data_IF_105566942372
#
_entry.id   IF_105566942372
#
_cell.length_a   1.000
_cell.length_b   1.000
_cell.length_c   1.000
_cell.angle_alpha   90.00
_cell.angle_beta   90.00
_cell.angle_gamma   90.00
#
_symmetry.space_group_name_H-M   'P 1'
#
loop_
_entity.id
_entity.type
_entity.pdbx_description
1 polymer ?
#
# COMPACT_ATOMS: atom_id res chain seq x y z
N UNK A 1 -10.92 5.91 28.95
CA UNK A 1 -10.87 5.96 27.52
C UNK A 1 -9.56 6.90 27.43
N UNK A 2 -9.49 7.97 28.58
CA UNK A 2 -8.04 8.92 27.75
C UNK A 2 -6.91 8.08 27.79
N UNK A 3 -6.39 7.13 28.48
CA UNK A 3 -5.37 6.38 28.64
C UNK A 3 -5.03 5.84 27.45
N UNK A 4 -6.09 5.18 26.88
CA UNK A 4 -5.63 4.47 25.00
C UNK A 4 -5.82 5.31 24.23
N UNK A 5 -6.46 6.26 24.53
CA UNK A 5 -6.27 7.71 23.31
C UNK A 5 -4.77 8.31 23.49
N UNK A 6 -4.03 8.69 24.22
CA UNK A 6 -3.23 9.58 24.42
C UNK A 6 -2.01 8.01 24.49
N UNK A 7 -2.19 7.20 24.57
CA UNK A 7 -0.95 5.98 23.86
C UNK A 7 -1.18 5.64 22.37
N UNK A 8 -2.47 5.68 22.12
CA UNK A 8 -2.19 5.72 20.57
C UNK A 8 -2.13 7.00 19.64
N UNK A 9 -2.17 7.95 20.18
CA UNK A 9 -1.98 9.26 19.58
C UNK A 9 -0.44 9.26 19.38
N UNK A 10 0.16 8.89 21.03
CA UNK A 10 1.92 8.57 20.75
C UNK A 10 2.41 7.94 19.59
N UNK A 11 1.82 6.85 19.40
CA UNK A 11 2.42 5.33 18.81
C UNK A 11 2.36 6.00 17.24
N UNK A 12 1.07 6.58 16.71
CA UNK A 12 0.21 7.49 15.58
C UNK A 12 1.56 8.26 15.19
N UNK A 13 1.63 9.53 15.97
CA UNK A 13 2.54 10.39 15.88
C UNK A 13 4.35 10.21 16.14
N UNK A 14 4.32 9.32 17.38
CA UNK A 14 5.90 9.55 17.13
C UNK A 14 6.44 8.73 16.79
N UNK A 15 5.83 7.26 16.79
CA UNK A 15 6.17 6.04 15.94
C UNK A 15 6.23 6.12 14.52
N UNK A 16 4.86 5.69 14.19
CA UNK A 16 4.37 5.73 12.83
C UNK A 16 4.70 7.15 12.21
N UNK A 17 4.26 8.27 12.66
CA UNK A 17 4.52 9.50 11.97
C UNK A 17 5.75 9.98 12.17
N UNK A 18 6.76 9.73 13.15
CA UNK A 18 8.23 10.13 13.19
C UNK A 18 7.97 11.90 12.99
N UNK A 19 7.00 12.55 14.15
CA UNK A 19 6.98 13.67 13.78
C UNK A 19 8.42 14.74 14.40
N UNK A 20 8.96 14.45 15.65
CA UNK A 20 10.51 13.81 16.30
C UNK A 20 11.61 14.20 14.92
N UNK A 21 11.38 13.45 13.63
CA UNK A 21 12.20 13.30 12.55
C UNK A 21 11.94 14.65 11.78
N UNK A 22 10.54 14.75 11.74
CA UNK A 22 10.05 16.03 10.99
C UNK A 22 11.37 16.97 11.03
N UNK A 23 11.42 17.04 12.80
CA UNK A 23 11.59 18.67 13.14
C UNK A 23 12.97 19.02 13.54
N UNK A 24 13.66 17.74 13.40
CA UNK A 24 15.30 17.17 13.73
C UNK A 24 15.63 17.54 12.24
N UNK A 25 14.86 17.30 10.65
CA UNK A 25 15.41 17.71 9.05
C UNK A 25 15.27 19.03 9.49
N UNK A 26 14.40 19.88 9.80
CA UNK A 26 13.59 21.07 9.53
C UNK A 26 14.93 21.93 10.17
N UNK A 27 15.12 21.75 11.63
CA UNK A 27 16.09 22.23 12.39
C UNK A 27 18.06 22.13 11.39
N UNK A 28 17.66 21.21 10.96
CA UNK A 28 19.19 21.10 10.01
C UNK A 28 19.31 22.27 9.13
N UNK A 29 18.07 22.00 8.45
CA UNK A 29 17.88 22.68 7.40
C UNK A 29 18.03 24.30 7.24
N UNK A 30 17.36 24.73 8.00
CA UNK A 30 17.00 25.68 8.75
C UNK A 30 19.10 26.50 9.08
N UNK A 31 19.51 25.59 10.21
CA UNK A 31 20.69 25.81 10.25
C UNK A 31 21.79 25.86 9.08
N UNK A 32 21.48 25.23 8.02
CA UNK A 32 22.58 25.03 6.66
C UNK A 32 22.32 26.27 5.72
N UNK A 33 21.09 26.93 6.41
CA UNK A 33 20.78 28.62 5.91
C UNK A 33 19.85 28.00 4.68
N UNK A 34 19.14 27.03 4.93
CA UNK A 34 18.01 26.84 3.58
C UNK A 34 16.21 26.98 4.70
N UNK A 35 16.23 28.08 4.39
CA UNK A 35 14.91 28.54 5.27
C UNK A 35 13.47 27.25 4.90
N UNK A 36 12.49 26.86 5.58
CA UNK A 36 11.53 25.89 4.99
C UNK A 36 10.40 27.02 4.34
N UNK A 37 10.36 28.32 4.56
CA UNK A 37 9.67 28.80 3.41
C UNK A 37 10.13 29.06 1.67
N UNK A 38 11.43 28.75 1.51
CA UNK A 38 11.29 28.80 0.08
C UNK A 38 12.11 27.57 -0.77
N UNK A 39 11.39 27.59 -1.75
CA UNK A 39 11.97 26.44 -2.93
C UNK A 39 13.24 26.49 -2.91
N UNK A 40 14.21 25.95 -2.70
CA UNK A 40 14.27 24.11 -2.55
C UNK A 40 14.42 23.42 -1.56
N UNK A 41 14.40 24.69 0.14
CA UNK A 41 14.21 24.35 1.24
C UNK A 41 13.30 23.14 1.58
N UNK A 42 11.69 23.78 0.93
CA UNK A 42 10.71 22.91 1.29
C UNK A 42 10.57 21.76 0.24
N UNK A 43 11.32 21.54 -0.55
CA UNK A 43 10.94 20.20 -1.54
C UNK A 43 12.01 19.15 -0.55
N UNK A 44 13.18 19.62 -0.31
CA UNK A 44 14.67 18.87 0.29
C UNK A 44 14.13 18.15 2.18
N UNK A 45 13.71 19.02 2.46
CA UNK A 45 12.60 19.08 3.92
C UNK A 45 11.75 17.94 3.72
N UNK A 46 10.91 17.84 2.90
CA UNK A 46 10.07 16.46 2.36
C UNK A 46 10.64 15.66 2.06
N UNK A 47 11.11 15.55 1.63
CA UNK A 47 12.18 14.77 0.18
C UNK A 47 12.98 13.60 1.61
N UNK A 48 13.76 14.73 2.07
CA UNK A 48 14.48 13.57 3.39
C UNK A 48 14.05 13.06 3.84
N UNK A 49 12.79 13.91 4.60
CA UNK A 49 11.88 13.14 5.69
C UNK A 49 10.84 11.97 5.08
N UNK A 50 10.59 11.65 4.45
CA UNK A 50 10.48 10.55 3.48
C UNK A 50 11.04 9.64 3.10
N UNK A 51 11.79 10.08 2.28
CA UNK A 51 13.07 8.65 2.21
C UNK A 51 13.35 8.18 3.60
N UNK A 52 14.01 8.93 4.13
CA UNK A 52 14.42 8.10 5.80
C UNK A 52 13.13 7.48 6.58
N UNK A 53 12.19 8.01 6.93
CA UNK A 53 10.63 7.40 7.21
C UNK A 53 10.32 6.23 6.15
N UNK A 54 10.46 6.36 4.84
CA UNK A 54 10.15 5.02 4.32
C UNK A 54 11.11 4.13 4.47
N UNK A 55 12.25 4.18 4.32
CA UNK A 55 13.65 3.31 4.60
C UNK A 55 13.41 2.40 6.40
N UNK A 56 13.17 3.36 7.06
CA UNK A 56 13.03 2.79 8.52
C UNK A 56 11.84 2.11 8.61
N UNK A 57 10.66 2.22 8.27
CA UNK A 57 9.71 1.74 8.63
C UNK A 57 9.38 0.54 7.55
N UNK A 58 10.63 0.51 6.03
CA UNK A 58 10.38 -0.65 5.71
C UNK A 58 11.53 -1.71 6.30
N UNK A 59 12.67 -1.18 6.64
CA UNK A 59 13.10 -2.46 7.21
C UNK A 59 12.55 -2.86 8.53
N UNK A 60 11.94 -1.87 9.47
CA UNK A 60 11.40 -2.32 10.66
C UNK A 60 10.07 -3.64 10.22
N UNK A 61 9.52 -3.12 9.19
CA UNK A 61 8.12 -3.90 8.73
C UNK A 61 8.85 -5.48 8.08
N UNK A 62 9.95 -5.48 6.91
CA UNK A 62 10.37 -6.52 6.50
C UNK A 62 10.83 -7.06 7.68
N UNK A 63 11.48 -7.01 9.06
CA UNK A 63 12.91 -7.35 9.42
C UNK A 63 11.74 -8.31 10.56
N UNK A 64 10.36 -8.08 11.05
CA UNK A 64 9.40 -7.91 11.61
C UNK A 64 8.78 -9.30 11.37
N UNK A 65 8.37 -9.44 9.91
CA UNK A 65 7.61 -9.97 8.90
C UNK A 65 8.49 -11.05 8.66
N UNK A 66 9.41 -10.77 8.04
CA UNK A 66 10.52 -12.03 7.76
C UNK A 66 10.68 -13.00 9.12
N UNK A 67 11.56 -12.13 10.11
CA UNK A 67 10.92 -13.04 11.19
C UNK A 67 10.27 -13.62 11.61
N UNK A 68 8.56 -13.50 11.90
CA UNK A 68 7.65 -13.91 12.03
C UNK A 68 7.27 -15.17 11.44
N UNK A 69 7.47 -15.38 9.93
CA UNK A 69 7.41 -16.49 8.76
C UNK A 69 8.63 -16.95 9.03
N UNK A 70 9.95 -17.00 9.30
CA UNK A 70 10.16 -17.90 9.94
C UNK A 70 10.22 -19.17 10.74
N UNK A 71 8.86 -18.72 11.47
CA UNK A 71 8.56 -19.44 12.60
C UNK A 71 7.60 -20.49 12.19
N UNK A 72 6.94 -19.34 10.46
CA UNK A 72 5.77 -20.49 9.82
C UNK A 72 6.04 -20.73 8.79
N UNK A 73 7.28 -21.25 8.45
CA UNK A 73 6.79 -22.30 7.00
C UNK A 73 5.54 -22.45 6.19
N UNK A 74 5.88 -22.18 4.93
CA UNK A 74 5.00 -21.74 3.73
C UNK A 74 4.42 -23.05 3.77
N UNK A 75 4.27 -24.40 4.19
CA UNK A 75 3.75 -25.24 4.11
C UNK A 75 2.43 -25.72 5.07
N UNK A 76 2.49 -24.71 6.29
CA UNK A 76 1.01 -24.78 7.43
C UNK A 76 0.20 -23.38 6.45
N UNK A 77 0.93 -22.80 6.07
CA UNK A 77 -0.33 -21.84 5.04
C UNK A 77 -0.90 -23.18 4.13
N UNK A 78 -0.16 -23.18 3.03
CA UNK A 78 -0.68 -24.44 2.50
C UNK A 78 -1.91 -25.28 2.83
N UNK A 79 -1.70 -25.91 4.08
CA UNK A 79 -2.23 -26.63 4.88
C UNK A 79 -3.88 -26.05 5.33
N UNK A 80 -3.73 -24.67 5.51
CA UNK A 80 -5.19 -24.52 6.06
C UNK A 80 -5.66 -23.55 5.25
N UNK A 81 -4.77 -23.11 4.04
CA UNK A 81 -5.40 -22.66 2.72
C UNK A 81 -6.48 -23.41 2.23
N UNK A 82 -5.31 -24.49 1.63
CA UNK A 82 -5.87 -25.50 1.12
C UNK A 82 -7.12 -26.44 1.55
N UNK A 83 -8.00 -26.28 2.25
CA UNK A 83 -9.18 -26.37 2.25
C UNK A 83 -9.78 -26.11 1.90
N UNK A 84 -9.99 -24.22 1.99
CA UNK A 84 -10.52 -23.58 0.66
C UNK A 84 -10.58 -23.54 -0.79
N UNK A 85 -11.75 -23.87 -1.18
CA UNK A 85 -11.34 -23.95 -2.92
C UNK A 85 -12.36 -22.55 -3.60
N UNK A 86 -11.78 -22.20 -4.48
CA UNK A 86 -12.43 -21.31 -5.40
C UNK A 86 -12.30 -19.77 -4.52
N UNK A 87 -13.91 -18.87 -4.80
CA UNK A 87 -14.38 -17.95 -4.58
C UNK A 87 -14.05 -17.57 -2.86
N UNK A 88 -14.51 -18.87 -1.79
CA UNK A 88 -14.28 -18.47 -0.50
C UNK A 88 -12.58 -18.62 -0.22
N UNK A 89 -11.88 -19.02 -0.81
CA UNK A 89 -10.55 -19.27 -0.78
C UNK A 89 -9.90 -17.27 -0.69
N UNK A 90 -10.78 -16.59 -1.82
CA UNK A 90 -10.36 -15.72 -2.60
C UNK A 90 -10.87 -14.59 -1.00
N UNK A 91 -11.76 -15.05 -0.62
CA UNK A 91 -12.58 -13.60 0.62
C UNK A 91 -11.84 -13.92 1.40
N UNK A 92 -11.05 -15.07 1.80
CA UNK A 92 -10.44 -15.52 2.95
C UNK A 92 -8.57 -14.94 2.68
N UNK A 93 -8.54 -14.72 1.72
CA UNK A 93 -7.18 -14.02 0.68
C UNK A 93 -7.12 -12.65 1.26
N UNK A 94 -8.12 -12.50 1.07
CA UNK A 94 -8.59 -11.25 0.41
C UNK A 94 -8.91 -10.45 2.80
N UNK A 95 -9.37 -11.09 3.46
CA UNK A 95 -9.84 -10.65 4.72
C UNK A 95 -8.10 -10.70 5.48
N UNK A 96 -7.53 -11.96 5.28
CA UNK A 96 -5.76 -12.12 5.81
C UNK A 96 -5.08 -10.09 5.18
N UNK A 97 -5.49 -9.87 4.15
CA UNK A 97 -5.02 -8.51 3.54
C UNK A 97 -5.31 -7.63 4.57
N UNK A 98 -6.86 -7.57 4.87
CA UNK A 98 -7.27 -6.51 5.83
C UNK A 98 -6.88 -6.49 7.30
N UNK A 99 -6.82 -7.69 7.66
CA UNK A 99 -6.42 -7.40 8.98
C UNK A 99 -4.70 -7.26 9.27
N UNK A 100 -3.71 -7.90 7.99
CA UNK A 100 -2.07 -7.08 8.48
C UNK A 100 -2.42 -5.92 7.91
N UNK A 101 -1.39 -5.17 8.41
CA UNK A 101 -1.84 -3.62 7.90
C UNK A 101 0.00 -3.37 7.46
N UNK A 102 -0.41 -3.90 6.28
CA UNK A 102 1.39 -3.95 5.26
C UNK A 102 0.40 -3.02 3.98
N UNK A 103 1.76 -1.97 4.16
CA UNK A 103 2.13 -1.21 2.83
C UNK A 103 2.17 -2.03 1.42
N UNK A 104 1.90 -1.62 0.64
CA UNK A 104 2.17 -2.93 -0.96
C UNK A 104 3.36 -3.33 -0.87
N UNK A 105 4.64 -2.52 -0.29
CA UNK A 105 6.05 -2.83 -0.20
C UNK A 105 6.35 -4.23 0.63
N UNK A 106 5.44 -4.52 1.56
CA UNK A 106 5.73 -5.47 2.49
C UNK A 106 4.73 -6.50 2.03
N UNK A 107 3.77 -6.43 1.36
CA UNK A 107 3.01 -7.04 0.93
C UNK A 107 2.99 -8.31 -0.20
N UNK A 108 4.12 -7.49 -1.05
CA UNK A 108 4.61 -8.30 -1.93
C UNK A 108 5.46 -9.42 -1.43
N UNK A 109 6.74 -9.27 -0.93
CA UNK A 109 7.31 -10.94 -0.30
C UNK A 109 6.62 -11.55 0.45
N UNK A 110 5.20 -11.27 0.86
CA UNK A 110 4.14 -12.40 1.58
C UNK A 110 3.29 -12.72 0.53
N UNK A 111 3.39 -12.25 -0.77
CA UNK A 111 2.39 -12.94 -1.91
C UNK A 111 3.60 -13.66 -2.72
N UNK A 112 4.93 -13.22 -2.69
CA UNK A 112 6.00 -13.77 -3.40
C UNK A 112 5.61 -15.41 -2.49
N UNK A 113 5.79 -15.48 -0.79
CA UNK A 113 5.81 -16.77 -0.39
C UNK A 113 4.64 -17.47 0.07
N UNK A 114 3.26 -17.09 -0.50
CA UNK A 114 2.27 -18.06 -0.08
C UNK A 114 2.40 -18.21 -2.09
N UNK A 115 2.70 -17.82 -2.80
CA UNK A 115 2.97 -18.28 -4.22
C UNK A 115 3.70 -19.10 -4.60
N UNK A 116 5.17 -19.17 -4.15
CA UNK A 116 5.91 -20.20 -3.79
C UNK A 116 5.60 -21.38 -2.87
N UNK A 117 4.67 -21.36 -1.76
CA UNK A 117 3.88 -21.94 -1.05
C UNK A 117 3.14 -23.14 -1.93
N UNK A 118 2.61 -22.24 -2.77
CA UNK A 118 1.51 -23.32 -4.43
C UNK A 118 0.00 -23.10 -4.11
N UNK A 119 0.18 -21.68 -3.39
CA UNK A 119 -1.34 -21.01 -3.15
C UNK A 119 -2.00 -20.52 -4.73
N UNK A 120 -3.50 -20.92 -5.03
CA UNK A 120 -4.22 -20.22 -5.74
C UNK A 120 -3.37 -19.07 -6.04
N UNK A 121 -3.23 -18.38 -7.65
CA UNK A 121 -3.07 -17.12 -7.68
C UNK A 121 -4.48 -15.76 -7.45
N UNK A 122 -5.66 -16.69 -7.44
CA UNK A 122 -6.74 -15.62 -6.76
C UNK A 122 -6.29 -15.42 -5.61
N UNK A 123 -6.36 -16.21 -4.73
CA UNK A 123 -6.17 -15.52 -3.20
C UNK A 123 -5.05 -15.12 -2.97
N UNK A 124 -3.59 -15.41 -3.20
CA UNK A 124 -2.91 -14.18 -3.53
C UNK A 124 -2.98 -13.01 -4.32
N UNK A 125 -3.66 -12.95 -5.12
CA UNK A 125 -3.70 -11.55 -5.46
C UNK A 125 -5.11 -10.80 -4.82
N UNK A 126 -6.01 -11.57 -4.29
CA UNK A 126 -6.98 -10.95 -3.35
C UNK A 126 -6.32 -10.54 -2.40
N UNK A 127 -4.88 -11.06 -1.35
CA UNK A 127 -4.54 -10.57 -0.32
C UNK A 127 -3.49 -9.20 -1.23
N UNK A 128 -3.13 -9.30 -2.10
CA UNK A 128 -2.09 -8.31 -2.63
C UNK A 128 -2.93 -7.10 -3.19
N UNK A 129 -4.12 -7.28 -3.32
CA UNK A 129 -4.48 -5.97 -3.45
C UNK A 129 -5.72 -5.68 -2.34
N UNK A 130 -6.20 -6.37 -1.25
CA UNK A 130 -6.76 -6.12 -0.05
C UNK A 130 -5.66 -5.29 0.91
N UNK A 131 -4.77 -5.50 0.69
CA UNK A 131 -3.79 -5.17 1.92
C UNK A 131 -3.27 -3.81 2.19
N UNK A 132 -2.93 -3.03 0.88
CA UNK A 132 -2.45 -1.72 0.77
C UNK A 132 -4.05 -1.20 0.74
N UNK A 133 -5.01 -1.33 0.22
CA UNK A 133 -6.03 -0.73 -0.18
C UNK A 133 -7.26 -0.68 0.86
N UNK A 134 -7.27 -1.91 1.56
CA UNK A 134 -8.13 -2.23 3.10
C UNK A 134 -7.57 -2.32 4.11
N UNK A 135 -6.96 -1.83 4.89
CA UNK A 135 -6.18 -1.97 6.16
C UNK A 135 -7.06 -1.42 7.35
N UNK A 136 -6.92 -2.11 8.47
CA UNK A 136 -7.78 -1.60 9.83
C UNK A 136 -6.99 0.01 9.94
N UNK A 137 -6.21 0.32 10.36
CA UNK A 137 -5.60 1.52 10.10
C UNK A 137 -6.14 3.01 9.18
N UNK A 138 -5.98 2.30 8.33
CA UNK A 138 -7.49 2.99 7.03
C UNK A 138 -8.48 3.61 7.58
N UNK A 139 -9.08 2.38 8.06
CA UNK A 139 -10.75 2.28 8.60
C UNK A 139 -10.60 4.15 9.54
N UNK A 140 -9.77 3.67 10.27
CA UNK A 140 -9.78 4.26 11.59
C UNK A 140 -10.01 5.47 11.11
N UNK A 141 -8.85 6.10 10.46
CA UNK A 141 -8.00 7.01 10.07
C UNK A 141 -9.63 7.77 9.12
N UNK A 142 -10.24 7.15 8.49
CA UNK A 142 -11.32 7.91 7.17
C UNK A 142 -12.85 7.94 8.30
N UNK A 143 -13.00 6.91 9.12
CA UNK A 143 -13.36 7.06 9.99
C UNK A 143 -13.79 8.26 11.28
N UNK A 144 -12.28 9.31 11.44
CA UNK A 144 -11.93 10.10 12.11
C UNK A 144 -12.73 11.54 11.34
N UNK A 145 -12.18 11.40 9.53
CA UNK A 145 -12.15 12.45 8.26
C UNK A 145 -13.60 12.16 7.77
N UNK A 146 -14.18 11.17 7.41
CA UNK A 146 -15.30 10.91 6.35
C UNK A 146 -16.62 10.32 7.14
N UNK A 147 -16.38 10.33 8.68
CA UNK A 147 -17.37 9.08 8.89
C UNK A 147 -17.53 7.80 9.07
N UNK A 148 -18.05 7.02 10.30
CA UNK A 148 -18.08 5.57 9.85
C UNK A 148 -18.86 5.17 8.88
N UNK A 149 -19.80 5.46 8.67
CA UNK A 149 -20.49 4.98 7.45
C UNK A 149 -20.00 5.11 5.82
N UNK A 150 -19.43 6.02 5.56
CA UNK A 150 -18.39 5.89 4.57
C UNK A 150 -17.09 5.19 4.54
N UNK A 151 -16.35 5.46 5.75
CA UNK A 151 -15.48 4.23 6.32
C UNK A 151 -15.91 2.65 5.62
N UNK A 152 -16.57 2.30 6.60
CA UNK A 152 -17.44 0.97 6.24
C UNK A 152 -17.50 0.61 5.08
N UNK A 153 -18.37 1.04 4.51
CA UNK A 153 -18.86 1.20 2.98
C UNK A 153 -17.54 1.09 1.62
N UNK A 154 -16.27 1.99 2.25
CA UNK A 154 -15.08 1.74 1.51
C UNK A 154 -14.54 0.31 2.11
N UNK A 155 -14.19 0.14 2.96
CA UNK A 155 -13.53 -1.46 3.37
C UNK A 155 -14.29 -2.61 2.70
N UNK A 156 -16.01 -2.69 3.08
CA UNK A 156 -16.95 -3.29 1.57
C UNK A 156 -16.34 -2.98 0.75
N UNK A 157 -16.51 -2.11 -0.02
CA UNK A 157 -16.31 -2.08 -1.56
C UNK A 157 -14.79 -2.46 -2.31
N UNK A 158 -13.60 -2.04 -1.40
CA UNK A 158 -12.46 -2.28 -1.59
C UNK A 158 -12.79 -3.77 -1.81
N UNK A 159 -13.01 -4.78 -0.61
CA UNK A 159 -12.88 -5.56 0.07
C UNK A 159 -13.70 -6.80 -1.51
N UNK A 160 -14.55 -6.28 -1.87
CA UNK A 160 -15.86 -6.67 -3.38
C UNK A 160 -14.82 -6.36 -4.39
N UNK A 161 -13.94 -5.32 -4.02
CA UNK A 161 -12.84 -5.16 -5.86
C UNK A 161 -11.81 -6.20 -5.86
N UNK A 162 -10.76 -6.50 -4.22
CA UNK A 162 -9.81 -7.65 -4.16
C UNK A 162 -10.24 -8.93 -4.63
N UNK A 163 -11.50 -9.24 -3.80
CA UNK A 163 -12.14 -10.66 -4.12
C UNK A 163 -12.53 -11.11 -5.81
N UNK A 164 -12.87 -9.56 -6.26
CA UNK A 164 -13.20 -9.99 -7.91
C UNK A 164 -12.23 -9.74 -8.58
N UNK A 165 -10.72 -8.82 -8.22
CA UNK A 165 -9.56 -8.93 -8.99
C UNK A 165 -9.16 -10.42 -8.94
N UNK A 166 -8.85 -10.69 -7.45
CA UNK A 166 -8.34 -11.82 -7.52
C UNK A 166 -9.03 -13.39 -8.36
N UNK A 167 -10.29 -13.33 -8.37
CA UNK A 167 -11.05 -14.14 -9.01
C UNK A 167 -10.51 -14.45 -10.24
N UNK A 168 -10.60 -12.67 -11.16
CA UNK A 168 -10.47 -12.97 -12.16
C UNK A 168 -8.88 -13.00 -12.92
N UNK A 169 -8.03 -12.73 -12.45
CA UNK A 169 -6.65 -13.30 -12.11
C UNK A 169 -7.13 -14.74 -12.71
N UNK A 170 -7.27 -15.49 -11.58
CA UNK A 170 -7.58 -16.61 -11.28
C UNK A 170 -8.00 -17.40 -12.86
N UNK A 171 -9.18 -17.00 -12.98
CA UNK A 171 -9.81 -17.62 -14.01
C UNK A 171 -8.93 -17.27 -15.36
N UNK A 172 -7.91 -16.22 -15.73
CA UNK A 172 -7.10 -16.41 -16.65
C UNK A 172 -5.93 -17.43 -17.05
N UNK A 173 -5.97 -18.45 -15.85
CA UNK A 173 -4.69 -19.64 -15.75
C UNK A 173 -3.68 -18.82 -16.38
N UNK A 174 -3.19 -17.79 -15.45
CA UNK A 174 -1.70 -17.20 -15.88
C UNK A 174 -0.75 -17.41 -14.67
N UNK A 175 -0.69 -18.56 -14.46
CA UNK A 175 0.31 -19.80 -13.64
C UNK A 175 1.63 -19.34 -14.20
N UNK A 176 1.83 -19.34 -15.77
CA UNK A 176 3.03 -19.36 -16.33
C UNK A 176 4.32 -18.03 -16.54
N UNK A 177 3.06 -16.91 -15.76
CA UNK A 177 3.44 -15.62 -15.54
C UNK A 177 3.59 -15.09 -14.65
N UNK A 178 4.25 -16.43 -13.93
CA UNK A 178 4.92 -16.31 -12.46
C UNK A 178 5.90 -16.42 -12.64
N UNK A 179 7.07 -15.64 -11.86
CA UNK A 179 8.62 -16.25 -11.81
C UNK A 179 9.20 -17.09 -11.89
N UNK A 180 10.28 -18.00 -12.93
CA UNK A 180 10.30 -19.31 -12.67
C UNK A 180 11.01 -19.51 -11.05
N UNK A 181 11.52 -18.76 -10.86
CA UNK A 181 12.66 -19.02 -9.50
C UNK A 181 11.21 -19.31 -7.98
N UNK A 182 10.02 -18.22 -8.12
CA UNK A 182 8.94 -18.75 -7.44
C UNK A 182 8.32 -20.21 -7.63
N UNK A 183 7.89 -20.42 -8.84
CA UNK A 183 7.55 -21.18 -9.37
C UNK A 183 8.47 -22.98 -8.98
N UNK A 184 9.75 -22.56 -8.80
CA UNK A 184 10.68 -24.16 -8.87
C UNK A 184 10.84 -24.20 -7.60
N UNK A 185 10.98 -23.15 -6.38
CA UNK A 185 10.40 -23.43 -5.17
C UNK A 185 9.44 -24.16 -4.45
N UNK A 186 8.22 -24.09 -5.36
CA UNK A 186 6.98 -25.10 -5.09
C UNK A 186 7.22 -26.58 -5.41
N UNK A 187 8.22 -27.13 -5.75
CA UNK A 187 8.84 -28.41 -5.85
C UNK A 187 9.91 -28.87 -4.72
N UNK A 188 10.30 -27.90 -3.97
CA UNK A 188 11.79 -28.43 -3.26
C UNK A 188 10.49 -28.57 -1.82
N UNK A 189 10.72 -29.42 -1.57
CA UNK A 189 10.54 -30.11 0.25
C UNK A 189 11.75 -30.01 0.86
N UNK A 190 11.88 -28.87 1.34
CA UNK A 190 12.87 -28.67 2.20
C UNK A 190 12.01 -29.20 3.40
N UNK A 191 12.43 -30.15 4.04
CA UNK A 191 12.63 -30.63 5.75
C UNK A 191 13.12 -29.19 6.26
N UNK A 192 12.44 -28.78 6.90
CA UNK A 192 12.40 -26.89 7.52
C UNK A 192 13.25 -27.53 8.53
N UNK A 193 14.94 -26.97 8.40
CA UNK A 193 16.09 -27.31 9.65
C UNK A 193 15.03 -26.86 10.56
N UNK A 194 15.61 -27.02 12.11
CA UNK A 194 15.09 -26.54 12.98
C UNK A 194 15.92 -25.24 12.92
N UNK A 195 15.34 -23.94 12.84
CA UNK A 195 16.21 -22.90 12.42
C UNK A 195 16.52 -22.37 14.10
N UNK A 196 17.79 -22.02 14.67
CA UNK A 196 17.85 -21.18 15.88
C UNK A 196 17.62 -19.81 15.63
N UNK A 197 17.35 -19.21 16.89
CA UNK A 197 16.86 -17.95 16.93
C UNK A 197 17.91 -16.78 16.17
N UNK A 198 18.87 -17.18 16.47
CA UNK A 198 20.42 -16.85 15.19
C UNK A 198 19.93 -16.66 13.60
N UNK A 199 19.72 -17.89 13.29
CA UNK A 199 19.68 -18.04 11.86
C UNK A 199 18.33 -17.33 11.35
N UNK A 200 17.08 -17.45 12.16
CA UNK A 200 16.09 -16.71 12.01
C UNK A 200 16.37 -14.83 11.77
N UNK A 201 17.24 -14.73 12.73
CA UNK A 201 17.99 -12.89 12.83
C UNK A 201 18.57 -12.71 11.74
N UNK A 202 19.59 -13.88 11.39
CA UNK A 202 20.30 -13.76 10.59
C UNK A 202 19.43 -13.43 8.94
N UNK A 203 18.26 -14.25 8.62
CA UNK A 203 17.59 -14.58 7.97
C UNK A 203 16.74 -13.27 7.76
N UNK A 204 16.30 -12.29 8.43
CA UNK A 204 15.28 -11.46 8.75
C UNK A 204 15.88 -10.49 8.26
N UNK A 205 17.68 -9.86 8.60
CA UNK A 205 18.63 -9.52 8.41
C UNK A 205 18.70 -9.02 6.86
N UNK A 206 19.01 -10.56 6.38
CA UNK A 206 19.15 -10.27 5.02
C UNK A 206 17.74 -10.26 4.00
N UNK A 207 17.11 -10.47 4.50
CA UNK A 207 15.97 -10.31 3.67
C UNK A 207 15.78 -8.75 3.66
N UNK A 208 16.00 -7.88 4.48
CA UNK A 208 15.84 -6.25 4.82
C UNK A 208 16.98 -5.86 4.07
N UNK A 209 18.20 -6.15 4.14
CA UNK A 209 19.02 -5.62 3.01
C UNK A 209 19.17 -6.09 1.95
N UNK A 210 18.28 -7.03 1.60
CA UNK A 210 18.44 -7.86 -0.12
C UNK A 210 17.18 -6.88 -0.60
N UNK A 211 15.84 -6.78 0.01
CA UNK A 211 15.14 -5.82 -0.64
C UNK A 211 15.14 -4.36 -0.47
N UNK A 212 15.81 -3.62 0.62
CA UNK A 212 16.07 -2.30 0.75
C UNK A 212 17.46 -2.15 -0.57
N UNK A 213 18.16 -2.47 -0.78
CA UNK A 213 19.16 -2.51 -1.78
C UNK A 213 18.53 -2.34 -3.25
N UNK A 214 17.54 -3.29 -3.36
CA UNK A 214 16.66 -3.39 -4.79
C UNK A 214 15.73 -2.50 -4.63
N UNK A 215 15.29 -2.08 -3.59
CA UNK A 215 13.69 -0.75 -3.99
C UNK A 215 14.33 0.46 -3.60
N UNK A 216 15.30 0.57 -3.09
CA UNK A 216 15.71 1.81 -2.57
C UNK A 216 15.54 3.03 -4.25
N UNK A 217 16.66 2.55 -5.37
CA UNK A 217 16.66 3.53 -6.26
C UNK A 217 15.27 3.88 -6.65
N UNK A 218 14.17 2.99 -6.65
CA UNK A 218 13.15 2.85 -7.08
C UNK A 218 12.09 4.29 -6.07
N UNK A 219 12.54 4.11 -4.74
CA UNK A 219 12.01 4.63 -3.95
C UNK A 219 12.48 6.26 -3.77
N UNK A 220 13.73 6.56 -3.88
CA UNK A 220 14.12 8.18 -4.10
C UNK A 220 13.03 8.30 -5.31
N UNK A 221 13.41 8.03 -6.45
CA UNK A 221 12.68 8.29 -7.80
C UNK A 221 11.24 8.64 -7.68
N UNK A 222 10.78 7.94 -7.17
CA UNK A 222 9.09 7.89 -6.58
C UNK A 222 8.80 9.30 -5.24
N UNK A 223 9.93 8.94 -4.45
CA UNK A 223 9.49 10.38 -3.64
C UNK A 223 10.35 11.47 -4.08
N UNK A 224 11.11 11.38 -5.01
CA UNK A 224 11.08 12.87 -6.21
C UNK A 224 10.05 13.35 -6.57
N UNK A 225 9.37 12.62 -7.50
CA UNK A 225 7.97 12.76 -8.29
C UNK A 225 7.26 13.07 -7.28
N UNK A 226 6.78 12.50 -5.69
CA UNK A 226 5.88 13.01 -4.79
C UNK A 226 5.93 14.06 -4.87
N UNK A 227 7.54 14.38 -4.16
CA UNK A 227 7.71 15.98 -4.02
C UNK A 227 7.84 17.32 -4.32
N UNK A 228 7.98 16.65 -6.00
CA UNK A 228 8.00 17.80 -6.91
C UNK A 228 6.34 17.89 -7.48
N UNK A 229 5.62 17.00 -6.68
CA UNK A 229 4.20 17.27 -7.24
C UNK A 229 3.26 17.77 -6.12
N UNK A 230 4.41 17.59 -4.99
CA UNK A 230 3.33 18.63 -3.73
C UNK A 230 4.01 19.99 -3.89
N UNK A 231 4.80 20.32 -4.55
CA UNK A 231 5.37 21.71 -4.28
C UNK A 231 5.22 22.21 -5.92
N UNK A 232 5.05 21.82 -6.74
CA UNK A 232 5.19 22.51 -7.83
C UNK A 232 3.73 22.54 -8.55
N UNK A 233 2.58 22.05 -7.81
CA UNK A 233 0.91 21.90 -8.52
C UNK A 233 0.05 22.82 -7.38
N UNK A 234 0.27 24.08 -8.16
CA UNK A 234 -0.78 24.75 -7.53
C UNK A 234 -1.99 24.10 -7.00
N UNK A 235 -2.64 24.91 -5.82
CA UNK A 235 -4.31 24.17 -5.36
C UNK A 235 -5.42 24.14 -6.27
N UNK A 236 -4.82 25.69 -7.03
CA UNK A 236 -5.85 26.14 -8.14
C UNK A 236 -6.30 24.99 -9.30
N UNK A 237 -4.93 24.51 -9.87
CA UNK A 237 -4.95 23.53 -11.03
C UNK A 237 -5.81 22.06 -9.92
N UNK A 238 -5.24 21.53 -9.10
CA UNK A 238 -6.26 20.59 -8.46
C UNK A 238 -7.50 20.88 -8.63
N UNK A 239 -8.29 21.82 -8.00
CA UNK A 239 -9.54 22.50 -8.45
C UNK A 239 -9.93 22.08 -9.30
N UNK A 240 -9.26 22.97 -10.38
CA UNK A 240 -9.58 22.75 -11.57
C UNK A 240 -10.23 21.63 -12.49
N UNK A 241 -9.18 20.75 -11.98
CA UNK A 241 -9.17 19.40 -12.60
C UNK A 241 -10.06 18.53 -11.91
N UNK A 242 -9.84 18.15 -10.65
CA UNK A 242 -10.30 17.31 -9.94
C UNK A 242 -12.03 17.63 -9.46
N UNK A 243 -12.34 18.95 -9.93
CA UNK A 243 -13.78 19.50 -9.44
C UNK A 243 -15.04 18.59 -9.20
N UNK A 244 -15.39 18.73 -8.64
CA UNK A 244 -17.34 17.18 -8.26
C UNK A 244 -17.82 16.92 -9.65
N UNK A 245 -17.92 17.75 -10.55
CA UNK A 245 -19.16 17.55 -11.27
C UNK A 245 -18.32 16.87 -13.06
N UNK A 246 -16.79 16.69 -12.92
CA UNK A 246 -16.30 15.86 -13.72
C UNK A 246 -16.32 14.80 -14.24
N UNK A 247 -16.98 14.18 -14.89
CA UNK A 247 -16.63 12.61 -15.38
C UNK A 247 -15.52 12.10 -15.43
N UNK A 248 -14.23 12.79 -15.99
CA UNK A 248 -13.13 12.60 -15.92
C UNK A 248 -12.65 12.58 -14.54
N UNK A 249 -12.63 13.24 -13.88
CA UNK A 249 -12.14 13.25 -12.49
C UNK A 249 -11.34 12.21 -11.57
N UNK A 250 -12.33 11.38 -12.13
CA UNK A 250 -11.91 9.92 -10.94
C UNK A 250 -11.18 8.89 -12.01
N UNK A 251 -11.05 8.82 -12.82
CA UNK A 251 -9.70 8.55 -14.02
C UNK A 251 -8.50 9.62 -13.88
N UNK A 252 -8.58 10.72 -13.99
CA UNK A 252 -7.19 11.31 -13.52
C UNK A 252 -6.66 11.68 -11.98
N UNK A 253 -7.89 11.65 -11.61
CA UNK A 253 -7.66 11.33 -10.16
C UNK A 253 -6.70 9.66 -9.48
N UNK A 254 -7.37 8.66 -10.21
CA UNK A 254 -6.92 7.54 -10.44
C UNK A 254 -5.04 7.44 -11.57
N UNK A 255 -4.99 7.84 -12.07
CA UNK A 255 -3.63 8.12 -13.16
C UNK A 255 -2.40 9.15 -12.36
N UNK A 256 -3.05 9.95 -12.02
CA UNK A 256 -2.21 11.06 -11.10
C UNK A 256 -1.66 10.49 -9.59
N UNK A 257 -2.43 9.38 -8.81
CA UNK A 257 -2.15 8.96 -7.65
C UNK A 257 -1.06 7.71 -8.13
N UNK A 258 -0.85 7.11 -9.65
CA UNK A 258 0.26 5.43 -9.73
C UNK A 258 1.37 6.30 -9.58
N UNK A 259 2.03 7.62 -9.71
CA UNK A 259 3.36 7.72 -9.55
C UNK A 259 3.72 8.03 -8.55
N UNK A 260 2.99 8.97 -7.50
CA UNK A 260 2.53 8.74 -6.17
C UNK A 260 2.88 7.44 -5.10
N UNK A 261 4.45 7.46 -4.57
CA UNK A 261 4.35 6.84 -3.08
C UNK A 261 4.02 7.61 -2.03
N UNK A 262 3.09 7.57 -1.44
CA UNK A 262 2.82 7.66 0.11
C UNK A 262 1.90 6.50 0.64
N UNK A 263 2.12 6.28 1.83
CA UNK A 263 0.81 5.91 2.95
C UNK A 263 -0.27 6.88 3.06
N UNK A 264 -1.24 6.03 3.76
CA UNK A 264 -2.31 6.39 4.06
C UNK A 264 -2.39 7.68 4.84
N UNK A 265 -1.31 7.60 5.80
CA UNK A 265 -1.48 8.55 6.95
C UNK A 265 -1.16 9.90 5.99
N UNK A 266 -0.59 10.09 4.90
CA UNK A 266 0.35 11.03 4.30
C UNK A 266 -0.59 11.05 3.53
N UNK A 267 -1.64 10.56 2.78
CA UNK A 267 -2.61 11.24 1.65
C UNK A 267 -3.98 11.66 2.02
N UNK A 268 -4.02 11.24 4.10
CA UNK A 268 -5.02 12.50 4.48
C UNK A 268 -5.14 13.59 4.44
N UNK A 269 -4.44 14.39 4.99
CA UNK A 269 -4.00 15.89 4.61
C UNK A 269 -4.14 16.02 3.48
N UNK A 270 -4.15 15.39 2.04
CA UNK A 270 -4.26 15.99 0.94
C UNK A 270 -6.06 15.86 0.60
N UNK A 271 -6.43 14.72 1.39
CA UNK A 271 -7.55 14.64 0.92
C UNK A 271 -8.87 15.61 1.93
N UNK A 272 -8.41 15.58 3.12
CA UNK A 272 -9.24 16.91 3.81
C UNK A 272 -9.19 18.18 3.07
N UNK A 273 -7.86 18.39 2.59
CA UNK A 273 -7.63 19.92 1.57
C UNK A 273 -8.67 19.74 0.60
N UNK A 274 -8.65 18.61 -0.20
CA UNK A 274 -9.24 18.34 -1.76
C UNK A 274 -10.68 18.58 -1.17
N UNK A 275 -11.42 17.97 -0.27
CA UNK A 275 -12.35 18.02 0.44
C UNK A 275 -13.18 19.59 0.65
N UNK A 276 -12.29 19.85 1.41
CA UNK A 276 -12.76 21.50 1.80
C UNK A 276 -12.87 22.15 0.52
N UNK A 277 -11.62 22.46 -0.37
CA UNK A 277 -11.85 22.58 -1.86
C UNK A 277 -13.37 22.48 -2.86
N UNK A 278 -13.80 21.39 -2.40
CA UNK A 278 -15.15 20.69 -3.22
C UNK A 278 -14.75 19.59 -4.59
N UNK A 279 -13.60 19.07 -3.89
CA UNK A 279 -13.42 18.18 -4.60
C UNK A 279 -14.92 16.19 -4.24
N UNK A 280 -14.71 15.99 -5.60
CA UNK A 280 -15.67 15.28 -5.33
C UNK A 280 -15.33 13.46 -4.14
N UNK A 281 -16.37 13.37 -3.16
CA UNK A 281 -15.88 12.35 -2.44
C UNK A 281 -15.09 10.49 -3.28
N UNK A 282 -16.08 10.31 -3.90
CA UNK A 282 -15.33 9.28 -4.42
C UNK A 282 -13.87 9.48 -5.33
N UNK A 283 -14.16 10.82 -5.85
CA UNK A 283 -12.55 11.11 -6.66
C UNK A 283 -11.35 11.48 -5.51
N UNK A 284 -11.47 11.88 -4.62
CA UNK A 284 -10.65 12.19 -3.03
C UNK A 284 -10.55 10.22 -2.66
N UNK A 285 -11.14 9.44 -2.60
CA UNK A 285 -11.16 8.47 -2.87
C UNK A 285 -10.48 7.60 -3.29
N UNK A 286 -10.75 7.45 -4.89
CA UNK A 286 -10.11 7.37 -5.64
C UNK A 286 -8.52 7.37 -5.82
N UNK A 287 -8.51 8.59 -5.69
CA UNK A 287 -6.72 8.88 -5.39
C UNK A 287 -5.80 8.34 -4.42
N UNK A 288 -6.38 8.44 -3.37
CA UNK A 288 -6.26 7.91 -2.11
C UNK A 288 -6.17 6.20 -2.34
N UNK A 289 -7.00 5.20 -3.14
CA UNK A 289 -6.36 4.11 -3.31
C UNK A 289 -5.68 3.72 -4.28
N UNK A 290 -5.55 4.82 -5.28
CA UNK A 290 -4.38 4.60 -6.48
C UNK A 290 -3.21 4.84 -5.69
N UNK A 291 -2.95 5.65 -4.87
CA UNK A 291 -1.75 5.98 -4.34
C UNK A 291 -1.04 4.51 -3.63
N UNK A 292 -2.02 4.38 -2.37
CA UNK A 292 -1.58 3.02 -1.70
C UNK A 292 -1.45 1.74 -2.46
N UNK A 293 -2.15 1.56 -3.32
CA UNK A 293 -2.13 -0.02 -4.13
C UNK A 293 -1.29 0.40 -5.21
N UNK A 294 -1.13 0.85 -5.72
CA UNK A 294 -0.39 1.25 -7.03
C UNK A 294 0.67 2.03 -7.47
N UNK A 295 1.40 1.77 -6.27
CA UNK A 295 2.24 3.25 -6.41
C UNK A 295 3.68 2.24 -7.48
N UNK A 296 4.30 3.32 -8.04
CA UNK A 296 5.49 3.59 -9.20
C UNK A 296 6.70 2.21 -7.88
N UNK A 297 6.93 2.33 -6.78
CA UNK A 297 7.92 1.56 -6.42
C UNK A 297 7.52 -0.49 -6.25
N UNK A 298 5.68 0.05 -6.06
CA UNK A 298 5.42 -1.81 -5.74
C UNK A 298 5.58 -1.63 -7.09
N UNK A 299 5.03 -1.32 -8.27
CA UNK A 299 4.95 -2.18 -9.17
C UNK A 299 6.19 -2.89 -9.95
N UNK A 300 7.75 -1.68 -9.68
CA UNK A 300 8.65 -2.37 -9.66
C UNK A 300 8.67 -3.58 -8.98
N UNK A 301 8.71 -3.81 -8.25
CA UNK A 301 9.10 -4.79 -7.10
C UNK A 301 8.47 -6.08 -7.77
N UNK A 302 6.88 -5.83 -7.86
CA UNK A 302 6.10 -6.93 -8.45
C UNK A 302 6.45 -7.74 -9.60
N UNK A 303 6.83 -6.38 -10.51
CA UNK A 303 7.65 -6.87 -11.80
C UNK A 303 8.82 -7.93 -11.64
N UNK A 304 9.40 -7.88 -10.58
CA UNK A 304 9.96 -9.17 -9.97
C UNK A 304 9.93 -10.47 -9.91
N UNK A 305 8.33 -11.02 -9.39
CA UNK A 305 7.66 -11.65 -9.08
C UNK A 305 7.06 -11.93 -10.15
N UNK A 306 5.99 -11.26 -11.12
CA UNK A 306 5.13 -11.83 -12.09
C UNK A 306 5.88 -11.03 -13.30
N UNK A 307 5.87 -11.70 -14.73
CA UNK A 307 5.89 -11.25 -15.89
C UNK A 307 5.23 -10.10 -16.07
N UNK A 308 5.49 -9.01 -17.53
CA UNK A 308 4.71 -7.94 -17.56
C UNK A 308 3.39 -8.49 -17.99
N UNK A 309 2.81 -9.11 -18.82
CA UNK A 309 2.01 -9.75 -19.01
C UNK A 309 0.69 -9.60 -17.74
N UNK A 310 0.77 -10.55 -16.82
CA UNK A 310 0.19 -10.31 -15.78
C UNK A 310 0.09 -8.69 -15.01
N UNK A 311 1.41 -8.51 -15.00
CA UNK A 311 1.31 -7.10 -14.24
C UNK A 311 0.80 -6.06 -14.58
N UNK A 312 0.37 -6.06 -16.01
CA UNK A 312 -0.59 -5.15 -17.10
C UNK A 312 -1.94 -5.41 -16.71
N UNK A 313 -2.29 -6.57 -16.72
CA UNK A 313 -3.45 -6.80 -16.50
C UNK A 313 -3.81 -6.89 -14.97
N UNK A 314 -2.86 -7.25 -14.21
CA UNK A 314 -3.18 -6.89 -12.45
C UNK A 314 -3.64 -5.23 -12.59
N UNK A 315 -2.37 -4.43 -13.08
CA UNK A 315 -2.92 -3.00 -12.57
C UNK A 315 -3.92 -2.60 -13.69
N UNK A 316 -4.41 -3.14 -14.92
CA UNK A 316 -6.04 -2.58 -15.29
C UNK A 316 -6.78 -3.17 -14.66
N UNK A 317 -7.07 -4.26 -13.62
CA UNK A 317 -8.16 -4.46 -12.99
C UNK A 317 -8.40 -3.71 -12.06
N UNK A 318 -6.84 -3.41 -11.48
CA UNK A 318 -7.08 -2.51 -9.80
C UNK A 318 -7.60 -1.37 -10.11
N UNK A 319 -7.28 -0.37 -11.33
CA UNK A 319 -7.46 0.98 -12.06
C UNK A 319 -8.81 0.71 -11.97
N UNK A 320 -9.04 -0.07 -12.81
CA UNK A 320 -10.95 -0.40 -13.00
C UNK A 320 -11.50 -0.23 -11.92
N UNK A 321 -11.10 -1.11 -11.04
CA UNK A 321 -11.86 -1.44 -9.81
C UNK A 321 -11.72 0.10 -8.96
N UNK A 322 -10.73 0.57 -8.67
CA UNK A 322 -10.20 2.09 -8.35
C UNK A 322 -11.87 3.12 -8.67
N UNK A 323 -11.51 3.00 -10.54
CA UNK A 323 -12.51 3.96 -10.75
C UNK A 323 -13.84 3.57 -10.48
N UNK A 324 -14.27 2.51 -10.63
CA UNK A 324 -15.75 1.67 -10.70
C UNK A 324 -16.36 2.68 -9.02
N UNK A 325 -15.36 2.03 -7.97
CA UNK A 325 -15.49 2.44 -6.74
C UNK A 325 -15.59 4.22 -6.53
N UNK A 326 -14.50 5.05 -7.34
CA UNK A 326 -15.01 6.41 -7.15
C UNK A 326 -16.13 7.02 -7.69
N UNK A 327 -16.47 5.96 -8.79
CA UNK A 327 -18.29 6.62 -9.19
C UNK A 327 -19.07 6.14 -8.61
N UNK A 328 -18.90 5.18 -7.81
CA UNK A 328 -20.28 4.65 -6.94
C UNK A 328 -20.05 5.59 -5.73
N UNK A 329 -18.84 5.80 -5.48
CA UNK A 329 -18.64 7.00 -4.15
C UNK A 329 -19.37 8.53 -4.68
N UNK A 330 -19.03 8.56 -5.39
CA UNK A 330 -19.48 9.72 -5.68
C UNK A 330 -21.08 10.30 -6.42
N UNK A 331 -21.65 8.75 -6.77
CA UNK A 331 -23.43 8.60 -7.15
C UNK A 331 -23.79 8.37 -5.66
N UNK A 332 -23.17 7.49 -4.14
CA UNK A 332 -23.52 7.59 -3.59
C UNK A 332 -23.90 7.65 -2.50
N UNK A 333 -21.84 8.47 -2.17
CA UNK A 333 -21.80 9.24 -1.20
C UNK A 333 -22.59 9.86 -0.15
N UNK A 334 -23.51 10.71 -1.54
CA UNK A 334 -24.23 12.07 -0.38
C UNK A 334 -25.56 11.16 0.42
N UNK A 335 -25.56 10.10 -0.27
CA UNK A 335 -26.80 8.81 0.98
C UNK A 335 -26.01 8.56 2.37
N UNK A 336 -24.30 8.54 2.11
CA UNK A 336 -23.73 7.78 3.52
C UNK A 336 -23.49 9.10 4.81
N UNK A 337 -23.53 10.50 3.98
CA UNK A 337 -23.38 11.89 4.89
C UNK A 337 -24.09 11.63 5.53
#
# INVERSE_FOLDING_TARGET
>A
MGAIKTGWDFFQNQILGMHWLKDLIGNLLVKAGMGESRFPGEFLHFFIYDVIKIFVLLAVLIFLISYIQSYFPPERSKKIMGRFHGIWANIIGALLGTVTPFCSCSSIPIFMGFTSAGLPLGVTFSFLISSPMVDLGSLVLLMSVFGGKIAFAYVIVGLIVAVVGGTLIEKLHMEDQVEEFIRQAQNVEIESPKLTVGDRMNYAKNQVVSTVKKVAPYIFVGVAIGAAIHNLIPEHIVRSILGEQKWYAVPLATVVGVPMYADIFGTIPVAESLLAKGAGLGTILAFMMSVTTISFPSLVMLSKAIKKKLLAIFIGIVCMGIVIVGYLFNIFGYMLL
#
